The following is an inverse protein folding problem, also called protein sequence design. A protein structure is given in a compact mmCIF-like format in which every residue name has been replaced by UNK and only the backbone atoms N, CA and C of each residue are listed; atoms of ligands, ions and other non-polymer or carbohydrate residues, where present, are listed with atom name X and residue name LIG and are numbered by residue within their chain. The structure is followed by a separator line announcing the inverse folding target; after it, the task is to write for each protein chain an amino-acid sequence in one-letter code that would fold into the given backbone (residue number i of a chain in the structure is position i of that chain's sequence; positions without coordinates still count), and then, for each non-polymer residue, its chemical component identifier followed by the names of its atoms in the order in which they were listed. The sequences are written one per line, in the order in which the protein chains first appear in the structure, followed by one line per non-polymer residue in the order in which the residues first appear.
data_IF_791899458113
#
_entry.id   IF_791899458113
#
_cell.length_a   1.000
_cell.length_b   1.000
_cell.length_c   1.000
_cell.angle_alpha   90.00
_cell.angle_beta   90.00
_cell.angle_gamma   90.00
#
_symmetry.space_group_name_H-M   'P 1'
#
loop_
_entity.id
_entity.type
_entity.pdbx_description
1 polymer ?
#
# COMPACT_ATOMS: atom_id res chain seq x y z
N UNK A 1 -63.06 -1.13 17.27
CA UNK A 1 -61.60 -0.97 17.88
C UNK A 1 -60.91 -1.17 16.34
N UNK A 2 -60.04 -0.27 15.84
CA UNK A 2 -58.92 -0.30 14.92
C UNK A 2 -58.10 -0.22 15.98
N UNK A 3 -56.72 -1.27 15.81
CA UNK A 3 -55.57 -0.83 16.03
C UNK A 3 -54.81 -0.51 15.26
N UNK A 4 -53.87 0.98 15.52
CA UNK A 4 -52.83 1.67 14.66
C UNK A 4 -51.53 0.43 15.25
N UNK A 5 -51.20 -0.26 14.41
CA UNK A 5 -49.42 -0.36 14.58
C UNK A 5 -48.63 0.78 14.08
N UNK A 6 -48.03 1.29 15.09
CA UNK A 6 -46.92 1.79 14.87
C UNK A 6 -45.85 1.26 14.18
N UNK A 7 -45.39 1.42 12.45
CA UNK A 7 -44.47 0.81 11.76
C UNK A 7 -43.04 1.58 12.10
N UNK A 8 -42.44 0.49 13.47
CA UNK A 8 -40.88 0.36 13.48
C UNK A 8 -39.98 0.43 12.42
N UNK A 9 -39.52 2.30 11.86
CA UNK A 9 -39.03 1.94 11.31
C UNK A 9 -37.43 1.51 11.85
N UNK A 10 -36.64 0.38 11.56
CA UNK A 10 -35.33 -0.30 12.02
C UNK A 10 -34.44 0.58 10.87
N UNK A 11 -33.83 1.25 11.25
CA UNK A 11 -32.77 2.37 10.34
C UNK A 11 -31.87 1.07 10.75
N UNK A 12 -31.37 0.25 9.58
CA UNK A 12 -29.89 -0.68 10.20
C UNK A 12 -29.29 0.54 9.39
N UNK A 13 -28.34 0.73 10.09
CA UNK A 13 -27.17 1.84 10.12
C UNK A 13 -26.38 0.81 9.62
N UNK A 14 -26.18 0.58 8.34
CA UNK A 14 -24.96 -0.73 7.56
C UNK A 14 -23.38 0.59 7.59
N UNK A 15 -23.30 0.99 8.74
CA UNK A 15 -22.24 1.89 8.78
C UNK A 15 -21.03 0.46 8.71
N UNK A 16 -20.85 0.10 7.66
CA UNK A 16 -19.43 -0.78 7.19
C UNK A 16 -18.56 0.11 7.35
N UNK A 17 -17.78 0.08 8.49
CA UNK A 17 -16.75 1.10 8.66
C UNK A 17 -15.41 0.05 7.69
N UNK A 18 -14.89 0.28 6.19
CA UNK A 18 -14.07 -0.30 5.45
C UNK A 18 -12.81 -0.81 6.55
N UNK A 19 -12.68 -1.73 7.09
CA UNK A 19 -11.81 -2.08 8.12
C UNK A 19 -11.26 -2.62 6.86
N UNK A 20 -10.02 -1.67 6.21
CA UNK A 20 -9.09 -2.55 5.08
C UNK A 20 -8.45 -3.24 6.47
N UNK A 21 -8.85 -4.79 5.60
CA UNK A 21 -8.30 -5.77 6.30
C UNK A 21 -6.35 -6.26 6.41
N UNK A 22 -6.02 -5.81 7.37
CA UNK A 22 -3.96 -5.64 7.36
C UNK A 22 -4.36 -7.25 6.89
N UNK A 23 -2.45 -7.58 6.12
CA UNK A 23 -2.35 -8.67 6.16
C UNK A 23 -0.63 -9.02 6.91
N UNK A 24 -1.07 -9.88 7.64
CA UNK A 24 -0.10 -10.45 8.39
C UNK A 24 0.93 -11.65 7.80
N UNK A 25 2.20 -11.57 7.67
CA UNK A 25 2.95 -12.54 7.31
C UNK A 25 4.51 -13.10 8.01
N UNK A 26 4.34 -14.18 8.00
CA UNK A 26 5.84 -14.78 8.42
C UNK A 26 6.68 -14.51 7.38
N UNK A 27 8.08 -14.77 8.65
CA UNK A 27 9.17 -14.76 7.27
C UNK A 27 9.21 -16.11 6.78
N UNK A 28 9.67 -16.37 5.71
CA UNK A 28 9.36 -17.80 4.57
C UNK A 28 10.64 -17.98 3.76
N UNK A 29 11.61 -17.14 3.92
CA UNK A 29 13.05 -17.11 3.65
C UNK A 29 14.18 -16.47 3.79
N UNK A 30 15.09 -17.13 3.71
CA UNK A 30 16.40 -16.80 4.44
C UNK A 30 16.97 -16.65 3.27
N UNK A 31 17.20 -15.16 2.51
CA UNK A 31 18.23 -15.03 1.34
C UNK A 31 19.52 -14.82 1.83
N UNK A 32 19.94 -14.06 3.01
CA UNK A 32 21.60 -13.79 3.41
C UNK A 32 21.52 -13.75 5.04
N UNK A 33 22.68 -13.77 5.48
CA UNK A 33 23.29 -14.31 7.01
C UNK A 33 24.57 -13.63 7.28
N UNK A 34 25.00 -12.94 8.41
CA UNK A 34 26.82 -12.94 8.54
C UNK A 34 27.01 -14.10 8.90
N UNK A 35 26.25 -14.88 10.01
CA UNK A 35 26.74 -16.34 10.81
C UNK A 35 25.43 -16.59 11.19
N UNK A 36 25.59 -18.03 11.76
CA UNK A 36 24.64 -18.39 12.33
C UNK A 36 25.69 -19.94 13.02
N UNK A 37 25.15 -20.66 14.71
CA UNK A 37 25.38 -21.51 15.44
C UNK A 37 26.24 -22.66 15.26
N UNK A 38 25.20 -23.05 14.43
CA UNK A 38 25.35 -24.56 13.06
C UNK A 38 23.95 -24.60 12.29
N UNK A 39 24.22 -25.66 11.64
CA UNK A 39 23.20 -25.99 10.63
C UNK A 39 21.82 -26.52 10.68
N UNK A 40 21.44 -26.66 12.03
CA UNK A 40 20.25 -27.22 12.67
C UNK A 40 19.40 -25.97 13.72
N UNK A 41 19.51 -26.97 14.42
CA UNK A 41 18.46 -26.21 15.56
C UNK A 41 18.61 -24.69 16.06
N UNK A 42 19.90 -24.47 15.56
CA UNK A 42 20.26 -23.00 15.84
C UNK A 42 21.02 -21.96 14.59
N UNK A 43 20.08 -22.52 13.41
CA UNK A 43 20.58 -22.08 12.44
C UNK A 43 19.67 -20.73 11.90
N UNK A 44 20.10 -19.92 10.37
CA UNK A 44 18.91 -18.74 10.27
C UNK A 44 18.05 -19.17 9.85
N UNK A 45 17.91 -20.74 9.54
CA UNK A 45 15.96 -20.97 8.81
C UNK A 45 15.16 -21.35 9.77
N UNK A 46 15.81 -21.30 11.67
CA UNK A 46 14.67 -20.96 12.42
C UNK A 46 13.89 -20.04 12.74
N UNK A 47 14.37 -18.89 12.37
CA UNK A 47 13.83 -17.87 12.08
C UNK A 47 12.13 -17.60 10.69
N UNK A 48 12.35 -18.79 10.61
CA UNK A 48 11.04 -19.19 9.20
C UNK A 48 9.84 -20.05 9.61
N UNK A 49 8.85 -18.57 9.60
CA UNK A 49 7.13 -19.31 10.04
C UNK A 49 6.54 -18.59 10.99
N UNK A 50 5.65 -19.28 11.60
CA UNK A 50 5.38 -19.09 13.48
C UNK A 50 6.98 -19.06 14.30
N UNK A 51 6.79 -18.34 15.44
CA UNK A 51 7.22 -18.63 16.66
C UNK A 51 7.06 -20.10 16.76
N UNK A 52 8.31 -20.47 17.53
CA UNK A 52 8.50 -21.63 18.37
C UNK A 52 9.02 -22.11 19.54
N UNK A 53 9.48 -20.98 19.90
CA UNK A 53 10.18 -21.10 21.10
C UNK A 53 9.09 -19.68 22.36
N UNK A 54 8.96 -18.66 21.98
CA UNK A 54 8.03 -18.03 22.59
C UNK A 54 6.91 -18.21 22.86
N UNK A 55 6.47 -17.60 24.30
CA UNK A 55 7.29 -16.89 25.02
C UNK A 55 8.41 -17.36 25.95
N UNK A 56 8.86 -18.24 26.02
CA UNK A 56 9.79 -18.99 27.04
C UNK A 56 10.95 -18.23 26.23
N UNK A 57 11.70 -18.24 27.66
CA UNK A 57 13.34 -17.39 27.93
C UNK A 57 14.15 -18.57 27.84
N UNK A 58 15.11 -18.44 27.01
CA UNK A 58 16.36 -19.19 27.63
C UNK A 58 17.27 -19.36 25.66
N UNK A 59 18.40 -19.89 25.98
CA UNK A 59 19.13 -20.34 25.38
C UNK A 59 18.73 -22.05 25.12
N UNK A 60 17.52 -21.64 23.87
CA UNK A 60 16.95 -22.82 23.91
C UNK A 60 16.45 -23.22 21.58
N UNK A 61 17.21 -24.34 21.55
CA UNK A 61 16.88 -24.54 20.33
C UNK A 61 15.62 -24.52 19.46
N UNK A 62 15.35 -23.71 18.15
CA UNK A 62 14.51 -23.19 17.92
C UNK A 62 14.45 -21.74 17.33
N UNK A 63 15.50 -21.30 17.35
CA UNK A 63 15.84 -19.96 16.93
C UNK A 63 16.92 -19.63 16.16
N UNK A 64 17.24 -18.67 15.56
CA UNK A 64 18.16 -18.01 14.93
C UNK A 64 18.93 -17.43 16.14
N UNK A 65 20.77 -18.05 15.88
CA UNK A 65 21.62 -17.30 17.11
C UNK A 65 22.86 -17.11 15.88
N UNK A 66 23.64 -16.38 16.40
CA UNK A 66 25.23 -16.00 15.70
C UNK A 66 26.12 -17.33 16.26
N UNK A 67 27.20 -17.08 15.25
CA UNK A 67 28.52 -18.32 15.39
C UNK A 67 29.30 -18.00 17.29
N UNK A 68 29.43 -18.52 17.66
CA UNK A 68 29.91 -18.84 19.22
C UNK A 68 31.49 -17.96 19.12
N UNK A 69 32.06 -18.19 18.30
CA UNK A 69 33.74 -17.06 18.17
C UNK A 69 33.05 -15.86 18.02
N UNK A 70 31.73 -15.41 17.58
CA UNK A 70 31.80 -13.97 17.39
C UNK A 70 30.95 -13.50 17.89
N UNK A 71 30.80 -13.42 19.22
CA UNK A 71 30.08 -12.86 20.64
C UNK A 71 29.79 -11.38 20.51
N UNK A 72 30.59 -10.43 19.84
CA UNK A 72 31.15 -9.06 20.54
C UNK A 72 31.31 -8.32 19.07
N UNK A 73 29.97 -8.47 18.05
CA UNK A 73 30.16 -7.20 17.00
C UNK A 73 28.64 -7.79 16.66
N UNK A 74 28.41 -6.40 16.01
CA UNK A 74 26.91 -6.56 14.85
C UNK A 74 26.68 -7.75 14.00
N UNK A 75 25.75 -8.32 14.27
CA UNK A 75 24.97 -9.65 13.22
C UNK A 75 24.07 -9.02 12.08
N UNK A 76 23.46 -9.54 11.08
CA UNK A 76 22.78 -9.48 10.15
C UNK A 76 22.01 -11.01 9.47
N UNK A 77 20.63 -10.88 9.26
CA UNK A 77 19.73 -11.72 8.71
C UNK A 77 19.05 -10.95 7.64
N UNK A 78 19.11 -11.36 6.63
CA UNK A 78 17.97 -11.23 5.76
C UNK A 78 17.07 -11.92 4.91
N UNK A 79 15.83 -11.59 5.04
CA UNK A 79 14.37 -12.02 5.35
C UNK A 79 13.58 -11.96 4.49
N UNK A 80 13.02 -12.61 3.41
CA UNK A 80 11.51 -12.75 2.87
C UNK A 80 10.15 -12.91 3.30
N UNK A 81 9.00 -12.07 2.92
CA UNK A 81 7.81 -12.79 3.26
C UNK A 81 7.24 -13.28 1.53
N UNK A 82 6.14 -13.89 2.10
CA UNK A 82 5.38 -14.36 0.75
C UNK A 82 4.84 -13.90 -0.53
N UNK A 83 4.91 -12.83 0.10
CA UNK A 83 4.21 -11.38 -1.00
C UNK A 83 4.72 -9.86 -0.54
N UNK A 84 4.37 -9.23 -1.14
CA UNK A 84 4.66 -7.26 -0.79
C UNK A 84 3.78 -7.05 -0.76
N UNK A 85 4.04 -5.93 0.81
CA UNK A 85 3.01 -5.30 1.27
C UNK A 85 3.38 -3.88 1.35
N UNK A 86 2.55 -2.69 1.87
CA UNK A 86 2.70 -1.49 1.83
C UNK A 86 2.65 -1.73 3.89
N UNK A 87 4.26 -1.85 4.29
CA UNK A 87 4.66 -2.66 5.43
C UNK A 87 4.02 -0.85 6.87
N UNK A 88 3.33 -1.49 7.44
CA UNK A 88 3.06 -0.93 8.80
C UNK A 88 3.45 -1.43 10.13
N UNK A 89 3.91 -2.74 10.45
CA UNK A 89 4.28 -3.14 11.40
C UNK A 89 5.37 -4.35 11.11
N UNK A 90 6.95 -4.20 11.79
CA UNK A 90 7.88 -5.17 12.24
C UNK A 90 7.20 -5.71 13.30
N UNK A 91 7.12 -7.04 13.40
CA UNK A 91 7.06 -7.58 14.87
C UNK A 91 8.50 -8.40 14.83
N UNK A 92 9.49 -8.56 16.14
CA UNK A 92 10.42 -9.06 15.86
C UNK A 92 10.69 -10.42 17.51
N UNK A 93 10.49 -11.57 17.63
CA UNK A 93 10.25 -12.62 18.89
C UNK A 93 11.58 -12.71 19.05
N UNK A 94 12.08 -12.26 19.91
CA UNK A 94 13.19 -12.29 20.94
C UNK A 94 13.24 -12.82 21.73
N UNK A 95 14.01 -13.84 22.04
CA UNK A 95 13.81 -15.03 23.09
C UNK A 95 15.40 -15.06 23.95
N UNK A 96 16.12 -14.73 23.70
CA UNK A 96 17.77 -14.70 24.46
C UNK A 96 18.46 -13.34 24.40
N UNK A 97 18.86 -13.07 25.23
CA UNK A 97 19.45 -11.15 25.53
C UNK A 97 18.64 -10.57 24.45
N UNK A 98 17.30 -10.20 24.82
CA UNK A 98 16.42 -9.37 23.86
C UNK A 98 17.36 -8.18 24.03
N UNK A 99 16.71 -7.10 22.88
CA UNK A 99 17.10 -5.85 23.26
C UNK A 99 18.01 -5.68 22.15
N UNK A 100 19.04 -6.49 21.62
CA UNK A 100 19.83 -6.23 20.53
C UNK A 100 19.46 -5.84 19.12
N UNK A 101 18.49 -5.93 19.06
CA UNK A 101 18.23 -5.09 17.48
C UNK A 101 18.25 -3.91 17.42
N UNK A 102 19.29 -3.40 16.63
CA UNK A 102 19.77 -2.19 16.26
C UNK A 102 19.51 -1.37 15.13
N UNK A 103 18.81 -2.09 14.32
CA UNK A 103 18.73 -1.70 12.77
C UNK A 103 17.50 -2.86 11.91
N UNK A 104 16.60 -1.85 11.30
CA UNK A 104 15.75 -2.73 10.52
C UNK A 104 16.02 -1.65 9.29
N UNK A 105 15.58 -2.82 8.24
CA UNK A 105 16.24 -2.08 6.82
C UNK A 105 15.28 -3.11 5.81
N UNK A 106 14.95 -2.10 5.19
CA UNK A 106 13.69 -2.84 3.96
C UNK A 106 14.04 -2.02 2.49
N UNK A 107 13.80 -3.43 1.94
CA UNK A 107 14.64 -3.50 0.36
C UNK A 107 13.63 -2.64 -0.67
N UNK A 108 14.08 -2.05 -1.37
CA UNK A 108 13.27 -1.05 -2.10
C UNK A 108 13.61 -1.39 -3.75
N UNK A 109 12.41 -1.39 -4.64
CA UNK A 109 12.97 -1.73 -5.95
C UNK A 109 13.75 -1.28 -6.70
N UNK A 110 15.06 -0.54 -6.28
CA UNK A 110 16.21 -0.06 -6.71
C UNK A 110 17.09 -1.54 -6.16
N UNK A 111 16.75 -2.04 -5.28
CA UNK A 111 17.67 -3.07 -4.18
C UNK A 111 18.68 -2.74 -3.76
N UNK A 112 18.37 -1.35 -2.82
CA UNK A 112 18.77 -0.44 -1.84
C UNK A 112 18.24 -0.62 -0.52
N UNK A 113 19.06 -0.74 0.41
CA UNK A 113 18.24 -0.87 1.94
C UNK A 113 18.06 0.47 2.59
N UNK A 114 16.82 0.49 3.30
CA UNK A 114 16.51 1.99 3.51
C UNK A 114 15.66 1.45 4.92
N UNK A 115 16.64 2.04 5.87
CA UNK A 115 16.56 1.97 7.38
C UNK A 115 14.98 2.73 7.39
N UNK A 116 14.24 1.37 8.09
CA UNK A 116 12.78 1.82 8.26
C UNK A 116 12.73 1.91 10.08
N UNK A 117 13.96 1.27 10.76
CA UNK A 117 14.34 1.45 11.93
C UNK A 117 15.68 1.61 12.61
N UNK A 118 16.13 2.48 13.16
CA UNK A 118 17.42 2.31 14.05
C UNK A 118 17.86 2.84 15.00
N UNK A 119 18.59 2.43 15.81
CA UNK A 119 19.10 2.97 16.83
C UNK A 119 20.85 2.86 17.35
N UNK A 120 21.41 3.52 18.31
CA UNK A 120 22.91 3.16 18.45
C UNK A 120 23.55 3.00 19.21
N UNK A 121 22.74 1.96 20.17
CA UNK A 121 23.11 1.38 21.21
C UNK A 121 21.83 -0.20 21.44
N UNK A 122 22.20 -1.13 21.40
CA UNK A 122 21.52 -2.43 21.91
C UNK A 122 21.44 -2.70 23.79
N UNK A 123 20.32 -3.03 24.01
CA UNK A 123 20.27 -3.19 25.21
C UNK A 123 20.44 -4.66 25.60
N UNK A 124 20.21 -5.00 26.91
CA UNK A 124 20.47 -6.52 27.16
C UNK A 124 19.26 -6.86 28.45
N UNK A 125 18.02 -7.37 27.95
CA UNK A 125 16.92 -7.87 28.28
C UNK A 125 16.57 -9.11 28.44
N UNK A 126 16.92 -9.52 29.68
CA UNK A 126 16.61 -11.17 30.50
C UNK A 126 15.39 -11.74 30.18
N UNK A 127 14.87 -11.19 29.68
CA UNK A 127 12.84 -11.98 29.32
C UNK A 127 12.79 -11.62 27.83
N UNK A 128 11.96 -12.90 27.40
CA UNK A 128 11.27 -12.77 26.08
C UNK A 128 10.19 -11.49 26.03
N UNK A 129 10.55 -11.65 23.88
CA UNK A 129 9.38 -9.79 24.11
C UNK A 129 9.16 -9.91 22.73
N UNK A 130 7.86 -9.53 22.64
CA UNK A 130 7.73 -9.41 21.04
C UNK A 130 8.07 -7.63 20.83
N UNK A 131 8.83 -7.74 20.07
CA UNK A 131 10.23 -5.92 19.50
C UNK A 131 9.15 -5.54 19.01
N UNK A 132 8.10 -4.45 18.46
CA UNK A 132 7.38 -3.50 17.60
C UNK A 132 7.69 -2.40 17.20
N UNK A 133 9.13 -2.23 17.25
CA UNK A 133 9.41 -0.54 17.43
C UNK A 133 8.19 0.19 16.42
N UNK A 134 8.45 1.50 16.70
CA UNK A 134 7.79 2.23 15.56
C UNK A 134 8.92 2.14 14.52
N UNK A 135 8.01 2.53 13.42
CA UNK A 135 9.14 2.10 11.89
C UNK A 135 8.93 3.81 11.23
N UNK A 136 9.54 4.31 10.70
CA UNK A 136 9.60 5.04 9.49
C UNK A 136 8.99 4.40 8.61
N UNK A 137 7.60 5.24 8.38
CA UNK A 137 6.70 4.63 6.39
C UNK A 137 7.42 4.69 5.46
N UNK A 138 7.63 3.81 4.60
CA UNK A 138 7.90 3.74 3.09
C UNK A 138 6.63 3.36 2.14
N UNK A 139 6.98 4.27 1.09
CA UNK A 139 6.39 4.30 0.38
C UNK A 139 6.42 3.30 -1.32
N UNK A 140 6.96 2.51 -0.80
CA UNK A 140 7.04 1.15 -1.73
C UNK A 140 6.87 0.08 -1.10
N UNK A 141 6.21 -1.05 -1.77
CA UNK A 141 5.67 -2.59 -1.28
C UNK A 141 7.17 -3.43 -0.73
N UNK A 142 7.08 -3.97 0.19
CA UNK A 142 8.01 -4.55 0.84
C UNK A 142 7.75 -6.10 0.97
N UNK A 143 8.87 -6.68 0.70
CA UNK A 143 8.87 -8.66 0.59
C UNK A 143 9.73 -9.34 1.06
N UNK A 144 11.40 -8.00 1.43
CA UNK A 144 12.61 -8.24 1.73
C UNK A 144 13.08 -7.06 3.17
N UNK A 145 13.66 -8.09 4.55
CA UNK A 145 13.93 -7.22 5.44
C UNK A 145 15.74 -7.82 5.59
N UNK A 146 16.31 -6.70 6.20
CA UNK A 146 17.54 -6.60 6.54
C UNK A 146 17.46 -6.34 8.01
N UNK A 147 17.90 -7.25 9.26
CA UNK A 147 18.01 -6.97 10.67
C UNK A 147 18.98 -7.24 10.87
N UNK A 148 19.28 -6.25 12.10
CA UNK A 148 21.06 -6.07 12.48
C UNK A 148 20.77 -6.04 13.61
N UNK A 149 21.68 -7.53 14.29
CA UNK A 149 21.52 -7.17 16.13
C UNK A 149 23.22 -7.68 16.40
N UNK A 150 23.08 -6.40 17.59
CA UNK A 150 24.80 -6.01 17.88
C UNK A 150 24.89 -7.04 19.43
N UNK A 151 25.46 -7.55 19.31
CA UNK A 151 26.15 -8.46 20.09
C UNK A 151 26.97 -7.92 21.28
N UNK A 152 27.32 -6.75 21.31
CA UNK A 152 28.67 -6.49 21.82
C UNK A 152 27.84 -6.22 23.43
N UNK A 153 26.75 -5.82 23.65
CA UNK A 153 26.35 -5.32 24.87
C UNK A 153 25.90 -6.45 25.06
N UNK A 154 25.75 -8.25 25.27
CA UNK A 154 25.64 -9.23 25.71
C UNK A 154 26.92 -9.98 26.06
N UNK A 155 27.51 -9.52 25.51
CA UNK A 155 28.86 -10.73 25.00
C UNK A 155 28.35 -11.92 24.76
N UNK A 156 27.36 -12.42 24.75
CA UNK A 156 26.52 -13.82 24.65
C UNK A 156 26.14 -13.73 23.18
N UNK A 157 25.26 -15.25 23.25
CA UNK A 157 24.24 -15.63 22.44
C UNK A 157 22.85 -14.73 22.34
N UNK A 158 22.47 -14.25 21.09
CA UNK A 158 21.21 -13.25 21.42
C UNK A 158 20.53 -14.12 20.11
N UNK A 159 19.25 -14.80 20.51
CA UNK A 159 18.16 -15.57 19.73
C UNK A 159 17.01 -14.77 19.38
N UNK A 160 16.63 -14.77 18.29
CA UNK A 160 15.59 -14.28 17.43
C UNK A 160 14.87 -15.48 16.85
N UNK A 161 13.48 -15.94 17.15
CA UNK A 161 12.57 -17.13 17.33
C UNK A 161 11.95 -16.80 15.24
N UNK A 162 11.64 -15.88 15.80
CA UNK A 162 10.54 -15.68 13.92
C UNK A 162 10.57 -13.96 13.94
N UNK A 163 10.02 -13.50 12.90
CA UNK A 163 9.85 -12.36 12.35
C UNK A 163 8.34 -12.34 11.65
N UNK A 164 7.73 -11.48 11.98
CA UNK A 164 6.00 -11.04 11.85
C UNK A 164 6.38 -9.85 10.82
N UNK A 165 5.25 -9.29 10.07
CA UNK A 165 5.29 -8.41 9.28
C UNK A 165 4.32 -7.86 9.30
N UNK A 166 3.38 -6.72 9.61
CA UNK A 166 1.77 -6.01 9.04
C UNK A 166 2.15 -5.56 8.14
N UNK A 167 1.37 -5.46 6.84
CA UNK A 167 1.46 -4.52 6.08
C UNK A 167 -0.16 -4.37 5.49
N UNK A 168 -0.63 -3.73 4.05
CA UNK A 168 -1.52 -3.64 3.50
C UNK A 168 -1.33 -3.76 2.18
N UNK A 169 -2.15 -3.78 1.09
CA UNK A 169 -2.29 -4.18 -0.41
C UNK A 169 -2.08 -3.05 -0.93
N UNK A 170 -2.68 -1.76 -0.10
CA UNK A 170 -2.27 -0.26 -0.84
C UNK A 170 -1.79 0.67 0.25
N UNK A 171 -1.26 1.59 -0.52
CA UNK A 171 -0.60 2.68 0.86
C UNK A 171 -1.34 3.54 1.22
N UNK A 172 -1.11 3.95 2.04
CA UNK A 172 -1.99 4.93 3.42
C UNK A 172 -1.95 6.03 2.60
N UNK A 173 -3.65 6.10 2.54
CA UNK A 173 -4.41 7.14 2.27
C UNK A 173 -4.99 6.93 0.92
N UNK A 174 -4.46 5.47 0.20
CA UNK A 174 -5.80 5.13 -0.84
C UNK A 174 -6.46 4.21 -0.49
N UNK A 175 -7.68 4.50 -1.42
CA UNK A 175 -8.71 2.91 -1.21
C UNK A 175 -8.61 2.04 -2.21
N UNK A 176 -8.50 0.80 -1.61
CA UNK A 176 -9.01 -0.18 -2.31
C UNK A 176 -10.19 -0.59 -2.79
N UNK A 177 -9.63 -0.82 -4.07
CA UNK A 177 -11.12 -1.34 -4.72
C UNK A 177 -10.88 -2.10 -5.83
N UNK A 178 -11.62 -3.68 -5.71
CA UNK A 178 -11.16 -4.88 -6.08
C UNK A 178 -9.43 -5.48 -6.21
N UNK A 179 -8.48 -4.74 -7.50
CA UNK A 179 -7.06 -5.41 -7.65
C UNK A 179 -6.30 -3.76 -7.59
N UNK A 180 -6.66 -3.15 -7.57
CA UNK A 180 -6.46 -1.91 -7.93
C UNK A 180 -6.42 -0.30 -6.51
N UNK A 181 -5.62 -0.01 -6.40
CA UNK A 181 -5.52 1.08 -5.53
C UNK A 181 -5.78 2.90 -6.15
N UNK A 182 -6.37 3.45 -5.21
CA UNK A 182 -6.74 4.93 -5.79
C UNK A 182 -6.98 5.72 -4.99
N UNK A 183 -5.96 7.13 -5.39
CA UNK A 183 -6.34 7.99 -4.34
C UNK A 183 -7.06 9.19 -5.02
N UNK A 184 -7.48 10.51 -4.09
CA UNK A 184 -8.50 11.57 -4.83
C UNK A 184 -7.77 12.56 -4.57
N UNK A 185 -6.66 13.48 -5.03
CA UNK A 185 -6.37 14.84 -5.08
C UNK A 185 -7.57 16.03 -4.83
N UNK A 186 -7.52 16.57 -3.74
CA UNK A 186 -8.73 17.79 -4.27
C UNK A 186 -8.15 19.20 -4.89
N UNK A 187 -6.67 19.46 -5.51
CA UNK A 187 -5.76 20.37 -6.11
C UNK A 187 -6.41 20.68 -7.33
N UNK A 188 -6.41 21.96 -7.93
CA UNK A 188 -7.48 22.28 -8.55
C UNK A 188 -6.30 22.71 -9.65
N UNK A 189 -5.99 21.68 -10.79
CA UNK A 189 -5.30 21.75 -11.77
C UNK A 189 -5.88 20.75 -12.81
N UNK A 190 -5.07 21.41 -13.94
CA UNK A 190 -5.33 21.03 -15.30
C UNK A 190 -4.91 19.36 -16.06
N UNK A 191 -6.12 18.94 -16.93
CA UNK A 191 -6.18 17.50 -16.81
C UNK A 191 -4.52 16.87 -17.23
N UNK A 192 -4.24 17.78 -18.18
CA UNK A 192 -2.62 17.74 -18.53
C UNK A 192 -1.75 17.23 -16.73
N UNK A 193 -1.88 18.81 -16.37
CA UNK A 193 -1.08 18.75 -15.09
C UNK A 193 -1.45 17.82 -13.64
N UNK A 194 -2.91 17.00 -13.97
CA UNK A 194 -3.28 16.02 -12.81
C UNK A 194 -2.76 14.58 -13.87
N UNK A 195 -2.75 14.11 -15.11
CA UNK A 195 -1.89 13.48 -15.46
C UNK A 195 -0.13 13.00 -14.82
N UNK A 196 0.38 14.22 -15.35
CA UNK A 196 1.65 14.18 -14.74
C UNK A 196 1.74 13.90 -13.39
N UNK A 197 1.08 14.70 -12.29
CA UNK A 197 0.69 14.36 -11.11
C UNK A 197 0.71 13.04 -10.43
N UNK A 198 -0.10 12.07 -11.52
CA UNK A 198 -0.26 10.53 -11.42
C UNK A 198 0.86 10.07 -11.81
N UNK A 199 1.53 10.35 -12.64
CA UNK A 199 2.69 9.77 -13.02
C UNK A 199 3.81 10.05 -12.11
N UNK A 200 4.04 11.09 -10.97
CA UNK A 200 4.88 11.27 -10.58
C UNK A 200 4.67 10.20 -9.11
N UNK A 201 3.92 10.19 -8.97
CA UNK A 201 2.74 9.27 -7.73
C UNK A 201 3.39 7.68 -8.47
N UNK A 202 3.51 6.98 -9.60
CA UNK A 202 3.99 5.87 -9.67
C UNK A 202 2.58 5.18 -10.30
N UNK A 203 1.69 6.31 -10.98
CA UNK A 203 0.25 5.64 -11.38
C UNK A 203 0.22 6.30 -12.38
N UNK A 204 -1.39 6.21 -12.43
CA UNK A 204 -2.23 7.06 -13.98
C UNK A 204 -3.41 7.58 -13.58
N UNK A 205 -3.98 8.29 -13.99
CA UNK A 205 -5.28 8.91 -14.30
C UNK A 205 -6.19 7.45 -14.14
N UNK A 206 -6.96 7.14 -13.20
CA UNK A 206 -7.88 6.23 -13.26
C UNK A 206 -8.54 5.78 -14.31
N UNK A 207 -8.48 4.64 -14.48
CA UNK A 207 -8.85 3.64 -15.62
C UNK A 207 -10.98 2.98 -15.23
N UNK A 208 -11.72 3.53 -15.86
CA UNK A 208 -13.03 3.28 -15.05
C UNK A 208 -13.22 1.88 -15.99
N UNK A 209 -13.12 0.64 -15.96
CA UNK A 209 -13.07 -0.26 -16.55
C UNK A 209 -14.24 -0.96 -16.65
N UNK A 210 -14.96 -0.74 -15.47
CA UNK A 210 -16.16 -1.36 -15.34
C UNK A 210 -17.15 -0.66 -14.55
N UNK A 211 -18.92 -1.00 -14.52
CA UNK A 211 -19.59 -0.16 -14.20
C UNK A 211 -19.33 -0.03 -12.41
N UNK A 212 -19.31 -1.22 -12.12
CA UNK A 212 -18.89 -0.94 -11.02
C UNK A 212 -18.18 0.10 -10.08
N UNK A 213 -16.97 -0.08 -10.91
CA UNK A 213 -15.89 0.87 -10.61
C UNK A 213 -16.18 1.98 -11.17
N UNK A 214 -16.84 2.67 -11.44
CA UNK A 214 -17.44 4.13 -11.90
C UNK A 214 -18.08 4.26 -11.37
N UNK A 215 -18.89 3.54 -10.97
CA UNK A 215 -19.96 4.25 -9.73
C UNK A 215 -19.60 3.92 -8.38
N UNK A 216 -18.23 3.17 -7.92
CA UNK A 216 -17.73 3.47 -6.81
C UNK A 216 -17.14 4.69 -6.65
N UNK A 217 -16.45 4.83 -7.62
CA UNK A 217 -15.57 6.03 -7.61
C UNK A 217 -16.77 7.66 -7.48
N UNK A 218 -17.58 7.81 -8.34
CA UNK A 218 -18.84 8.62 -8.26
C UNK A 218 -19.31 8.57 -7.11
N UNK A 219 -19.65 7.64 -6.66
CA UNK A 219 -19.65 7.26 -5.12
C UNK A 219 -19.17 8.13 -4.14
N UNK A 220 -17.80 8.25 -4.20
CA UNK A 220 -16.93 8.25 -3.88
C UNK A 220 -16.29 9.99 -3.76
N UNK A 221 -16.32 10.09 -4.77
CA UNK A 221 -16.12 11.82 -4.72
C UNK A 221 -17.60 12.63 -4.56
N UNK A 222 -18.49 12.36 -4.79
CA UNK A 222 -20.29 12.59 -4.28
C UNK A 222 -19.78 12.40 -2.65
N UNK A 223 -19.87 11.49 -1.96
CA UNK A 223 -19.79 11.84 -0.57
C UNK A 223 -18.56 12.75 0.03
N UNK A 224 -17.69 12.97 -0.87
CA UNK A 224 -16.56 13.67 -0.37
C UNK A 224 -17.06 15.55 0.07
N UNK A 225 -18.19 15.88 -0.89
CA UNK A 225 -19.06 16.89 -0.42
C UNK A 225 -18.32 18.49 -1.27
N UNK A 226 -17.13 18.29 -1.80
CA UNK A 226 -16.11 19.26 -2.23
C UNK A 226 -16.67 20.42 -3.54
N UNK A 227 -17.81 19.94 -3.87
CA UNK A 227 -18.13 20.50 -4.76
C UNK A 227 -17.39 20.68 -6.62
N UNK A 228 -16.12 20.21 -6.36
CA UNK A 228 -15.27 19.85 -7.18
C UNK A 228 -15.48 18.95 -8.22
N UNK A 229 -14.99 18.90 -9.43
CA UNK A 229 -14.92 17.78 -10.57
C UNK A 229 -13.73 17.40 -10.52
N UNK A 230 -13.66 16.34 -10.86
CA UNK A 230 -12.51 15.05 -10.83
C UNK A 230 -11.91 14.96 -12.41
N UNK A 231 -10.84 14.84 -12.53
CA UNK A 231 -10.25 14.08 -13.66
C UNK A 231 -10.19 12.78 -13.09
N UNK A 232 -10.41 12.18 -14.58
CA UNK A 232 -9.77 10.37 -14.55
C UNK A 232 -9.50 9.97 -16.14
N UNK A 233 -9.13 8.86 -16.45
CA UNK A 233 -7.72 8.58 -17.33
C UNK A 233 -8.22 8.69 -19.30
N UNK A 234 -9.52 9.22 -19.11
CA UNK A 234 -10.00 9.09 -20.57
C UNK A 234 -9.29 9.84 -21.23
N UNK A 235 -8.85 9.59 -22.46
CA UNK A 235 -8.32 10.73 -23.69
C UNK A 235 -9.22 10.75 -24.88
N UNK A 236 -9.50 11.81 -25.68
CA UNK A 236 -10.17 11.27 -26.92
C UNK A 236 -9.04 11.40 -28.15
N UNK A 237 -8.73 10.27 -28.69
CA UNK A 237 -7.64 10.31 -29.72
C UNK A 237 -8.30 10.35 -31.13
N UNK A 238 -9.87 10.59 -31.27
CA UNK A 238 -10.45 11.03 -32.80
C UNK A 238 -11.62 11.63 -32.19
N UNK A 239 -11.35 13.20 -32.29
CA UNK A 239 -12.82 13.43 -31.93
C UNK A 239 -13.46 13.81 -33.19
N UNK A 240 -13.04 13.65 -34.45
CA UNK A 240 -13.80 13.62 -35.45
C UNK A 240 -14.60 12.44 -35.91
N UNK A 241 -14.57 10.98 -34.93
CA UNK A 241 -15.57 9.92 -34.98
C UNK A 241 -16.95 10.48 -34.02
N UNK A 242 -18.07 10.36 -34.45
CA UNK A 242 -19.33 10.72 -33.69
C UNK A 242 -19.25 9.72 -32.46
N UNK A 243 -18.97 10.70 -31.51
CA UNK A 243 -18.77 10.78 -30.05
C UNK A 243 -17.46 10.25 -29.71
N UNK A 244 -16.98 10.64 -30.63
CA UNK A 244 -15.38 10.32 -30.32
C UNK A 244 -14.80 9.29 -30.29
N UNK A 245 -13.48 9.00 -30.10
CA UNK A 245 -12.97 7.59 -29.66
C UNK A 245 -12.27 7.33 -28.74
N UNK A 246 -12.75 7.18 -27.67
CA UNK A 246 -12.11 7.13 -26.12
C UNK A 246 -11.13 6.28 -25.78
N UNK A 247 -10.29 6.28 -24.92
CA UNK A 247 -9.36 5.41 -24.90
C UNK A 247 -8.95 5.46 -23.09
N UNK A 248 -8.69 4.71 -22.96
CA UNK A 248 -8.00 4.51 -21.50
C UNK A 248 -6.45 4.34 -21.52
N UNK A 249 -5.41 5.01 -20.96
CA UNK A 249 -4.22 5.19 -20.70
C UNK A 249 -3.49 4.41 -19.61
N UNK A 250 -2.72 3.19 -19.64
CA UNK A 250 -1.80 2.02 -18.56
C UNK A 250 -1.37 1.80 -18.67
N UNK A 251 0.16 2.26 -18.29
CA UNK A 251 1.35 1.64 -18.61
C UNK A 251 1.76 1.70 -20.27
N UNK A 252 1.08 3.08 -20.44
CA UNK A 252 2.10 3.68 -22.36
C UNK A 252 1.31 2.70 -23.31
N UNK A 253 0.11 2.03 -23.12
CA UNK A 253 -0.80 1.64 -23.67
C UNK A 253 -2.38 2.26 -23.11
N UNK A 254 -3.02 2.49 -24.71
CA UNK A 254 -4.27 2.76 -24.89
C UNK A 254 -4.94 1.36 -25.49
N UNK A 255 -6.07 1.02 -24.01
CA UNK A 255 -6.97 0.46 -24.24
C UNK A 255 -8.45 1.05 -24.77
N UNK A 256 -9.12 0.58 -25.49
CA UNK A 256 -10.70 0.99 -25.81
C UNK A 256 -11.24 1.12 -24.90
N UNK A 257 -12.01 1.94 -24.53
CA UNK A 257 -12.88 2.39 -23.16
C UNK A 257 -13.89 1.40 -23.49
N UNK A 258 -14.40 0.47 -22.89
CA UNK A 258 -15.50 -1.14 -22.58
C UNK A 258 -16.76 -0.43 -22.23
N UNK A 259 -16.95 0.39 -20.53
CA UNK A 259 -17.95 0.56 -19.96
C UNK A 259 -17.87 2.54 -19.79
N UNK A 260 -18.82 3.36 -20.35
CA UNK A 260 -18.67 4.25 -19.94
C UNK A 260 -20.00 4.75 -20.46
N UNK A 261 -20.44 6.25 -20.04
CA UNK A 261 -21.67 6.68 -20.32
C UNK A 261 -21.28 8.59 -20.08
N UNK A 262 -21.29 9.28 -21.33
CA UNK A 262 -21.38 10.43 -20.85
C UNK A 262 -22.58 11.14 -20.17
N UNK A 263 -22.37 12.26 -20.02
CA UNK A 263 -23.60 13.20 -19.43
C UNK A 263 -24.76 13.45 -20.96
N UNK A 264 -25.40 14.34 -20.37
CA UNK A 264 -26.62 14.49 -21.93
C UNK A 264 -25.85 15.40 -22.64
N UNK A 265 -25.81 15.21 -24.16
CA UNK A 265 -25.18 16.34 -24.72
C UNK A 265 -23.19 16.15 -24.83
N UNK A 266 -23.11 15.56 -24.12
CA UNK A 266 -21.71 15.06 -24.42
C UNK A 266 -21.35 13.34 -25.00
N UNK A 267 -19.89 13.24 -24.93
CA UNK A 267 -19.30 14.18 -25.44
C UNK A 267 -19.27 15.42 -26.74
N UNK A 268 -19.27 16.83 -26.83
CA UNK A 268 -19.38 17.83 -27.28
C UNK A 268 -18.24 18.33 -28.03
N UNK A 269 -16.87 18.22 -28.05
CA UNK A 269 -15.44 18.73 -28.49
C UNK A 269 -15.79 18.15 -29.79
N UNK A 270 -14.68 19.23 -30.32
CA UNK A 270 -14.76 19.60 -31.70
C UNK A 270 -13.45 20.48 -32.17
N UNK A 271 -13.29 20.63 -33.35
CA UNK A 271 -11.79 20.57 -34.29
C UNK A 271 -11.66 22.06 -33.75
N UNK A 272 -12.81 22.90 -33.31
CA UNK A 272 -12.27 24.10 -32.69
C UNK A 272 -12.10 24.64 -31.63
N UNK A 273 -12.83 23.74 -30.33
CA UNK A 273 -13.13 23.45 -29.18
C UNK A 273 -12.50 22.02 -29.18
N UNK A 274 -11.26 21.39 -28.71
CA UNK A 274 -10.53 20.35 -28.76
C UNK A 274 -10.56 19.70 -27.11
N UNK A 275 -11.84 19.46 -26.58
CA UNK A 275 -12.40 18.37 -25.51
C UNK A 275 -11.91 17.00 -25.45
N UNK A 276 -10.74 17.08 -25.65
CA UNK A 276 -10.26 15.34 -25.34
C UNK A 276 -10.13 14.81 -24.13
N UNK A 277 -9.98 15.23 -23.20
CA UNK A 277 -9.92 15.30 -21.62
C UNK A 277 -11.33 14.43 -20.97
N UNK A 278 -11.09 13.80 -19.84
CA UNK A 278 -12.39 13.00 -19.18
C UNK A 278 -12.50 13.69 -17.88
N UNK A 279 -13.54 14.12 -17.51
CA UNK A 279 -13.67 14.00 -15.60
C UNK A 279 -14.81 13.92 -15.41
N UNK A 280 -15.45 13.62 -14.02
CA UNK A 280 -16.41 13.76 -13.18
C UNK A 280 -16.92 14.99 -13.32
N UNK A 281 -18.64 15.40 -13.87
CA UNK A 281 -18.30 17.23 -13.80
C UNK A 281 -19.87 17.40 -12.61
N UNK A 282 -19.50 18.00 -11.73
CA UNK A 282 -19.64 17.85 -10.41
C UNK A 282 -21.20 18.67 -10.91
N UNK A 283 -21.35 19.80 -10.90
CA UNK A 283 -22.80 19.61 -11.57
C UNK A 283 -23.52 19.66 -12.05
N UNK A 284 -23.40 18.40 -12.83
CA UNK A 284 -24.01 16.86 -13.51
C UNK A 284 -24.25 15.48 -12.14
N UNK A 285 -24.21 16.02 -11.50
CA UNK A 285 -24.02 14.96 -10.33
C UNK A 285 -23.42 13.61 -10.67
N UNK A 286 -21.71 14.33 -11.09
CA UNK A 286 -20.86 13.42 -11.66
C UNK A 286 -21.02 12.54 -12.84
N UNK A 287 -21.68 12.69 -13.48
CA UNK A 287 -21.13 12.16 -14.85
C UNK A 287 -20.18 12.11 -15.71
N UNK A 288 -20.09 11.82 -16.52
CA UNK A 288 -18.18 12.21 -17.35
C UNK A 288 -19.08 12.69 -18.29
N UNK A 289 -18.14 13.87 -18.49
CA UNK A 289 -17.57 15.34 -19.56
C UNK A 289 -16.83 15.03 -20.46
N UNK A 290 -16.71 15.28 -21.54
CA UNK A 290 -15.30 15.73 -21.95
C UNK A 290 -14.93 17.31 -22.05
N UNK A 291 -13.74 17.33 -21.63
CA UNK A 291 -13.11 18.64 -20.86
C UNK A 291 -11.78 19.30 -21.83
N UNK A 292 -11.50 20.93 -22.16
CA UNK A 292 -10.16 21.28 -22.13
C UNK A 292 -8.98 20.24 -21.47
N UNK A 293 -8.04 19.66 -22.16
CA UNK A 293 -6.66 18.82 -21.29
C UNK A 293 -6.01 20.16 -20.47
N UNK A 294 -6.28 21.03 -21.25
CA UNK A 294 -4.71 22.62 -20.37
C UNK A 294 -5.83 23.49 -21.90
N UNK A 295 -6.32 24.66 -20.75
CA UNK A 295 -6.74 25.99 -21.30
C UNK A 295 -7.17 26.58 -19.96
N UNK A 296 -6.22 26.35 -18.79
CA UNK A 296 -6.61 27.06 -17.64
C UNK A 296 -7.86 27.61 -16.90
N UNK A 297 -9.04 27.03 -17.67
CA UNK A 297 -10.09 27.47 -17.43
C UNK A 297 -10.91 26.13 -16.81
N UNK A 298 -10.88 24.73 -17.05
CA UNK A 298 -11.28 23.95 -16.46
C UNK A 298 -10.03 23.77 -15.64
N UNK A 299 -10.13 23.73 -14.55
CA UNK A 299 -9.43 23.40 -12.93
C UNK A 299 -10.17 22.15 -12.00
N UNK A 300 -9.65 21.27 -11.45
CA UNK A 300 -10.53 20.18 -11.11
C UNK A 300 -9.59 19.78 -10.11
N UNK A 301 -10.01 18.80 -9.22
CA UNK A 301 -9.40 17.71 -8.43
C UNK A 301 -9.35 16.35 -9.29
N UNK A 302 -8.42 15.18 -8.86
CA UNK A 302 -8.22 14.12 -10.15
C UNK A 302 -7.93 12.96 -9.03
N UNK A 303 -8.44 12.17 -9.89
CA UNK A 303 -7.84 10.20 -8.92
C UNK A 303 -7.35 9.13 -10.14
N UNK A 304 -6.35 9.29 -9.07
CA UNK A 304 -5.44 8.67 -9.67
C UNK A 304 -5.71 7.17 -9.61
N UNK A 305 -4.85 5.79 -10.11
CA UNK A 305 -4.94 4.72 -9.77
C UNK A 305 -3.79 3.72 -10.07
N UNK A 306 -2.92 3.49 -8.96
CA UNK A 306 -1.97 2.64 -8.84
C UNK A 306 -2.43 1.03 -9.14
N UNK A 307 -1.71 0.34 -9.67
CA UNK A 307 -1.88 -1.44 -9.72
C UNK A 307 -1.59 -2.25 -8.10
N UNK A 308 -2.25 -2.50 -7.51
CA UNK A 308 -2.12 -3.09 -6.69
C UNK A 308 -0.91 -4.32 -6.53
N UNK A 309 -0.41 -4.67 -5.42
CA UNK A 309 0.56 -5.68 -5.20
C UNK A 309 -0.54 -7.14 -5.45
#
# INVERSE_FOLDING_TARGET
MKFILPVVCVWILTYCHWIQCSIHLWASEVTRFSSQYNTGGLSANQILGKPNVYPRYGDIVGTWTQNGGQLDRVHFIEIKFPRKVYLKEVSIFETYHAGAVVRVAAKDPQNQWMDVYNVTHAHVIRKSRIFSPKIKGVQFPVDELRIEVDCSASNNYVEIDAVKIVGDRCPEQYKEYRNSCYFVKKDSVSGDKAFIRCLEAGGYLANLETLEEAMFFKNLVKNMKTGLSFYVGGRNINRRKPGGDWRWIKNGKMSKMTYFAFGATQPDGNDKYPQDCMFFYAPDRYKLHDVFCDNGHYLGGYICEIDQL
#
